data_IF_131089894992
#
_entry.id   IF_131089894992
#
_cell.length_a   1.000
_cell.length_b   1.000
_cell.length_c   1.000
_cell.angle_alpha   90.00
_cell.angle_beta   90.00
_cell.angle_gamma   90.00
#
_symmetry.space_group_name_H-M   'P 1'
#
loop_
_entity.id
_entity.type
_entity.pdbx_description
1 polymer ?
#
# COMPACT_ATOMS: atom_id res chain seq x y z
N UNK A 1 -3.65 -14.85 -21.09
CA UNK A 1 -3.92 -13.95 -21.68
C UNK A 1 -3.55 -12.03 -20.84
N UNK A 2 -2.25 -12.13 -21.57
CA UNK A 2 -1.89 -10.88 -20.61
C UNK A 2 -2.67 -9.54 -21.23
N UNK A 3 -3.53 -9.21 -19.74
CA UNK A 3 -4.25 -7.93 -20.26
C UNK A 3 -2.77 -6.75 -20.27
N UNK A 4 -3.18 -5.86 -21.53
CA UNK A 4 -2.39 -4.85 -21.34
C UNK A 4 -2.77 -3.77 -20.96
N UNK A 5 -3.04 -3.86 -19.77
CA UNK A 5 -2.67 -3.36 -18.29
C UNK A 5 -2.27 -1.74 -18.67
N UNK A 6 -2.04 -0.58 -18.85
CA UNK A 6 -1.44 0.52 -18.91
C UNK A 6 -0.98 0.80 -17.86
N UNK A 7 0.26 0.99 -17.77
CA UNK A 7 1.08 2.33 -16.17
C UNK A 7 0.10 2.66 -15.55
N UNK A 8 -0.77 3.39 -16.87
CA UNK A 8 -1.41 4.57 -15.65
C UNK A 8 -2.39 3.34 -14.99
N UNK A 9 -3.20 2.56 -15.44
CA UNK A 9 -4.40 1.81 -14.29
C UNK A 9 -3.89 0.88 -13.26
N UNK A 10 -2.42 0.60 -13.59
CA UNK A 10 -1.52 -0.22 -12.19
C UNK A 10 -1.42 0.67 -11.09
N UNK A 11 -0.59 2.05 -11.60
CA UNK A 11 -0.75 3.11 -10.89
C UNK A 11 -2.11 3.79 -10.08
N UNK A 12 -3.05 3.95 -10.90
CA UNK A 12 -4.18 4.19 -10.34
C UNK A 12 -5.33 3.52 -9.18
N UNK A 13 -4.61 1.94 -9.50
CA UNK A 13 -5.38 0.66 -8.89
C UNK A 13 -4.69 1.04 -7.26
N UNK A 14 -3.44 1.08 -7.57
CA UNK A 14 -2.23 1.38 -6.24
C UNK A 14 -2.81 2.39 -5.82
N UNK A 15 -2.82 3.48 -6.43
CA UNK A 15 -3.67 4.51 -5.38
C UNK A 15 -4.37 4.57 -4.74
N UNK A 16 -5.66 4.34 -5.32
CA UNK A 16 -6.89 3.85 -5.17
C UNK A 16 -7.27 2.66 -3.69
N UNK A 17 -6.03 1.33 -4.02
CA UNK A 17 -6.10 0.42 -2.72
C UNK A 17 -5.37 0.47 -2.21
N UNK A 18 -4.18 1.58 -2.17
CA UNK A 18 -3.26 1.95 -1.11
C UNK A 18 -3.19 2.59 -0.41
N UNK A 19 -3.29 4.50 -1.30
CA UNK A 19 -2.94 5.62 -0.35
C UNK A 19 -4.49 6.13 -0.20
N UNK A 20 -5.51 5.72 -0.71
CA UNK A 20 -6.88 6.57 -0.24
C UNK A 20 -7.65 5.92 1.09
N UNK A 21 -7.14 4.51 0.80
CA UNK A 21 -7.65 3.85 2.55
C UNK A 21 -6.64 4.60 3.62
N UNK A 22 -5.25 4.76 3.25
CA UNK A 22 -4.25 5.20 4.56
C UNK A 22 -4.96 6.59 5.13
N UNK A 23 -5.01 7.11 3.42
CA UNK A 23 -5.73 8.87 3.99
C UNK A 23 -6.71 8.58 5.02
N UNK A 24 -7.63 7.99 4.68
CA UNK A 24 -8.90 7.74 5.31
C UNK A 24 -8.84 7.46 6.91
N UNK A 25 -7.91 5.85 6.70
CA UNK A 25 -7.54 5.39 8.15
C UNK A 25 -6.50 6.31 9.07
N UNK A 26 -5.85 6.88 8.65
CA UNK A 26 -5.14 8.27 9.47
C UNK A 26 -5.66 9.35 9.52
N UNK A 27 -6.66 10.44 8.64
CA UNK A 27 -7.66 10.97 9.39
C UNK A 27 -8.68 10.66 10.59
N UNK A 28 -8.98 9.82 10.26
CA UNK A 28 -9.89 8.94 11.10
C UNK A 28 -9.47 8.92 12.21
N UNK A 29 -8.13 8.52 12.61
CA UNK A 29 -7.75 8.41 13.61
C UNK A 29 -7.46 9.28 14.69
N UNK A 30 -6.63 10.56 13.48
CA UNK A 30 -6.09 11.59 13.79
C UNK A 30 -7.34 12.28 14.69
N UNK A 31 -8.73 12.45 14.00
CA UNK A 31 -9.75 13.09 14.56
C UNK A 31 -10.36 11.84 15.54
N UNK A 32 -9.83 11.47 15.92
CA UNK A 32 -10.69 10.36 17.37
C UNK A 32 -9.67 10.72 18.30
N UNK A 33 -8.35 10.29 17.81
CA UNK A 33 -7.05 10.62 19.16
C UNK A 33 -7.13 12.25 19.48
N UNK A 34 -7.62 13.35 18.57
CA UNK A 34 -7.65 14.23 19.06
C UNK A 34 -8.68 14.53 19.88
N UNK A 35 -9.67 14.32 19.58
CA UNK A 35 -10.87 14.89 20.49
C UNK A 35 -10.81 14.00 22.19
N UNK A 36 -9.93 12.80 21.87
CA UNK A 36 -9.66 12.19 23.37
C UNK A 36 -8.27 12.65 23.54
N UNK A 37 -7.39 12.72 23.46
CA UNK A 37 -6.05 13.28 24.16
C UNK A 37 -5.65 14.50 24.32
N UNK A 38 -6.52 15.66 23.45
CA UNK A 38 -6.40 16.91 22.72
C UNK A 38 -4.72 17.79 22.47
N UNK A 39 -4.10 16.00 22.48
CA UNK A 39 -3.15 17.21 21.93
C UNK A 39 -2.75 16.52 20.52
N UNK A 40 -2.39 17.71 19.42
CA UNK A 40 -2.41 17.36 18.00
C UNK A 40 -1.38 16.85 17.48
N UNK A 41 -0.01 17.20 18.47
CA UNK A 41 0.55 16.88 17.90
C UNK A 41 1.12 14.84 18.06
N UNK A 42 0.99 14.22 19.30
CA UNK A 42 0.57 13.68 19.61
C UNK A 42 -0.64 12.63 18.47
N UNK A 43 -1.43 13.03 18.69
CA UNK A 43 -2.78 12.89 17.54
C UNK A 43 -2.05 12.26 16.29
N UNK A 44 -1.09 13.26 15.35
CA UNK A 44 -0.81 12.84 13.98
C UNK A 44 0.39 12.13 14.37
N UNK A 45 0.99 11.93 14.92
CA UNK A 45 2.07 10.64 15.56
C UNK A 45 1.53 9.60 15.69
N UNK A 46 0.46 9.24 16.52
CA UNK A 46 -0.33 7.92 16.55
C UNK A 46 -1.07 7.47 15.16
N UNK A 47 -2.27 8.78 14.50
CA UNK A 47 -2.74 8.55 13.35
C UNK A 47 -1.57 8.05 11.95
N UNK A 48 -0.42 8.80 12.06
CA UNK A 48 0.29 8.19 10.96
C UNK A 48 1.03 7.00 11.27
N UNK A 49 1.29 6.26 12.53
CA UNK A 49 1.29 5.00 12.49
C UNK A 49 0.35 4.05 12.11
N UNK A 50 -0.92 4.45 12.85
CA UNK A 50 -1.99 3.36 12.17
C UNK A 50 -2.18 3.41 10.71
N UNK A 51 -1.50 4.44 9.58
CA UNK A 51 -1.58 4.42 8.31
C UNK A 51 -0.83 3.71 8.02
N UNK A 52 0.60 3.65 8.55
CA UNK A 52 1.84 2.75 8.05
C UNK A 52 1.78 1.80 8.25
N UNK A 53 0.99 0.68 9.43
CA UNK A 53 0.52 -0.13 9.31
C UNK A 53 -0.45 -0.87 8.22
N UNK A 54 -1.36 -0.44 8.46
CA UNK A 54 -2.23 -0.41 7.00
C UNK A 54 -1.70 -0.40 5.44
N UNK A 55 -0.47 0.17 5.54
CA UNK A 55 0.02 0.06 4.00
C UNK A 55 0.68 -0.65 3.87
N UNK A 56 1.33 -1.41 4.49
CA UNK A 56 1.69 -3.14 4.44
C UNK A 56 1.10 -4.14 3.80
N UNK A 57 0.13 -4.03 4.70
CA UNK A 57 -1.25 -4.96 3.99
C UNK A 57 -1.72 -4.73 2.74
N UNK A 58 -2.21 -3.22 2.49
CA UNK A 58 -2.92 -2.84 1.35
C UNK A 58 -1.84 -2.69 0.26
N UNK A 59 -0.76 -2.56 0.60
CA UNK A 59 0.42 -2.84 -0.69
C UNK A 59 1.19 -3.96 -1.12
N UNK A 60 0.66 -5.05 -0.18
CA UNK A 60 0.59 -6.69 -0.44
C UNK A 60 -0.49 -7.04 -1.10
N UNK A 61 -1.54 -6.25 -0.87
CA UNK A 61 -3.10 -6.77 -1.80
C UNK A 61 -2.54 -6.43 -3.28
N UNK A 62 -2.51 -4.84 -3.48
CA UNK A 62 -1.86 -4.73 -4.59
C UNK A 62 -0.76 -5.49 -5.63
N UNK A 63 -0.06 -5.66 -4.82
CA UNK A 63 1.11 -6.65 -5.32
C UNK A 63 1.15 -7.96 -6.04
N UNK A 64 0.03 -8.33 -5.61
CA UNK A 64 -0.41 -9.67 -5.51
C UNK A 64 -1.85 -9.58 -6.56
N UNK A 65 -2.24 -8.59 -6.68
CA UNK A 65 -3.42 -8.04 -7.78
C UNK A 65 -2.10 -8.03 -9.08
N UNK A 66 -1.49 -7.40 -9.16
CA UNK A 66 -0.85 -6.93 -10.54
C UNK A 66 -0.20 -7.96 -10.90
N UNK A 67 0.51 -8.82 -9.80
CA UNK A 67 1.06 -10.31 -10.23
C UNK A 67 0.01 -11.47 -11.03
N UNK A 68 -0.98 -11.67 -10.11
CA UNK A 68 -2.56 -12.59 -10.91
C UNK A 68 -3.05 -11.47 -12.21
N UNK A 69 -2.08 -10.09 -12.56
CA UNK A 69 -2.57 -9.68 -13.94
C UNK A 69 -1.45 -10.25 -14.80
N UNK A 70 -0.15 -10.53 -14.54
CA UNK A 70 1.06 -11.09 -14.96
C UNK A 70 1.77 -9.32 -15.53
N UNK A 71 1.75 -8.45 -14.43
CA UNK A 71 2.19 -7.54 -15.27
C UNK A 71 3.72 -7.72 -14.41
N UNK A 72 4.61 -7.73 -15.04
CA UNK A 72 6.00 -7.51 -14.63
C UNK A 72 6.72 -7.00 -13.95
N UNK A 73 7.29 -7.62 -12.78
CA UNK A 73 7.47 -7.19 -11.35
C UNK A 73 8.56 -6.24 -11.63
N UNK A 74 9.48 -5.90 -12.82
CA UNK A 74 10.96 -4.59 -12.51
C UNK A 74 8.97 -3.25 -13.24
N UNK A 75 8.49 -3.30 -13.63
CA UNK A 75 7.32 -2.35 -14.40
C UNK A 75 6.95 -2.31 -12.96
N UNK A 76 6.32 -2.98 -12.66
CA UNK A 76 5.45 -2.97 -11.08
C UNK A 76 6.23 -2.36 -10.05
N UNK A 77 7.54 -2.20 -9.78
CA UNK A 77 8.69 -1.39 -8.76
C UNK A 77 8.85 -0.09 -9.77
N UNK A 78 9.04 -0.22 -10.80
CA UNK A 78 9.07 1.63 -11.67
C UNK A 78 7.76 2.11 -10.98
N UNK A 79 6.41 1.76 -11.36
CA UNK A 79 5.50 2.21 -10.79
C UNK A 79 5.01 2.54 -9.95
N UNK A 80 5.50 2.14 -8.51
CA UNK A 80 5.44 1.71 -7.02
C UNK A 80 6.28 2.98 -6.54
N UNK A 81 7.13 2.54 -7.03
CA UNK A 81 7.71 3.23 -6.40
C UNK A 81 7.81 4.79 -6.96
N UNK A 82 7.40 5.66 -7.84
CA UNK A 82 7.00 6.67 -9.05
C UNK A 82 5.63 7.20 -8.09
N UNK A 83 5.00 6.05 -7.18
CA UNK A 83 3.35 6.47 -6.89
C UNK A 83 3.68 6.48 -5.38
N UNK A 84 4.85 6.14 -4.99
CA UNK A 84 5.42 6.18 -3.19
C UNK A 84 4.49 5.08 -2.81
N UNK A 85 4.23 4.32 -3.72
CA UNK A 85 3.33 2.59 -3.20
C UNK A 85 4.53 1.50 -2.60
N UNK A 86 5.59 1.46 -2.51
CA UNK A 86 6.57 0.67 -2.37
C UNK A 86 7.90 1.48 -2.33
N UNK A 87 8.83 0.30 -2.01
CA UNK A 87 10.12 1.46 -1.37
C UNK A 87 11.48 0.63 -1.88
N UNK A 88 11.12 -0.80 -1.58
CA UNK A 88 12.49 -1.72 -2.20
C UNK A 88 11.50 -2.72 -3.46
N UNK A 89 12.39 -3.21 -4.35
CA UNK A 89 12.37 -4.57 -4.83
C UNK A 89 11.94 -6.13 -4.29
N UNK A 90 12.96 -5.68 -2.87
CA UNK A 90 12.82 -7.23 -2.27
C UNK A 90 11.60 -7.43 -1.97
N UNK A 91 10.70 -6.29 -1.45
CA UNK A 91 9.54 -6.48 -1.31
C UNK A 91 8.37 -7.19 -1.88
N UNK A 92 8.43 -6.50 -2.79
CA UNK A 92 7.83 -7.35 -4.44
C UNK A 92 7.84 -8.55 -4.24
N UNK A 93 9.40 -8.86 -4.61
CA UNK A 93 9.58 -10.85 -4.67
C UNK A 93 8.90 -11.43 -3.02
N UNK A 94 9.20 -10.33 -1.80
CA UNK A 94 8.57 -11.02 -0.46
C UNK A 94 7.50 -11.49 -0.38
N UNK A 95 6.48 -10.66 -1.02
CA UNK A 95 5.10 -10.63 -1.32
C UNK A 95 5.14 -11.61 -1.83
N UNK A 96 5.31 -11.84 -3.01
CA UNK A 96 5.18 -13.37 -4.25
C UNK A 96 5.13 -14.36 -3.58
N UNK A 97 6.53 -14.32 -2.96
CA UNK A 97 7.59 -15.84 -2.70
C UNK A 97 6.63 -16.21 -1.09
N UNK A 98 5.99 -15.27 -0.46
CA UNK A 98 5.27 -15.57 0.80
C UNK A 98 4.06 -15.89 0.43
N UNK A 99 3.24 -15.75 -1.28
CA UNK A 99 1.90 -16.38 -1.53
C UNK A 99 1.92 -17.95 -1.66
N UNK A 100 3.64 -18.22 -1.87
CA UNK A 100 3.65 -19.83 -2.02
C UNK A 100 4.01 -20.94 -1.07
N UNK A 101 4.40 -19.68 0.63
CA UNK A 101 4.24 -20.47 1.63
C UNK A 101 3.51 -20.00 2.28
N UNK A 102 2.23 -20.66 2.87
CA UNK A 102 0.90 -19.98 4.10
C UNK A 102 1.49 -19.90 4.62
N UNK A 103 2.64 -19.11 5.36
CA UNK A 103 3.42 -19.16 6.63
C UNK A 103 4.07 -20.30 7.08
N UNK A 104 4.60 -20.66 7.67
CA UNK A 104 5.37 -21.78 8.60
C UNK A 104 4.27 -22.94 8.08
#
# INVERSE_FOLDING_TARGET
MDKNLTDFQIALRGQLLVNVPIIIISLASIFVLNTLIQNFNISVLIGTLFGWFYWKFSAAKWIKWADKNNVNHERLYKIGKKGLLIWNRKYITDVIENNQKPWF
#
